data_IF_482175357911
#
_entry.id   IF_482175357911
#
_cell.length_a   1.000
_cell.length_b   1.000
_cell.length_c   1.000
_cell.angle_alpha   90.00
_cell.angle_beta   90.00
_cell.angle_gamma   90.00
#
_symmetry.space_group_name_H-M   'P 1'
#
loop_
_entity.id
_entity.type
_entity.pdbx_description
1 polymer ?
#
# COMPACT_ATOMS: atom_id res chain seq x y z
N UNK A 1 -4.45 -6.26 -7.52
CA UNK A 1 -4.57 -5.25 -6.26
C UNK A 1 -6.02 -5.01 -6.02
N UNK A 2 -7.12 -4.75 -5.14
CA UNK A 2 -8.41 -4.84 -4.94
C UNK A 2 -8.23 -3.16 -4.89
N UNK A 3 -7.42 -2.15 -5.14
CA UNK A 3 -7.44 -0.40 -4.75
C UNK A 3 -8.54 0.02 -5.54
N UNK A 4 -9.07 -0.25 -7.03
CA UNK A 4 -10.32 0.33 -7.51
C UNK A 4 -11.61 -0.09 -6.19
N UNK A 5 -12.10 -1.17 -5.63
CA UNK A 5 -13.07 -1.25 -4.97
C UNK A 5 -12.80 -0.85 -3.64
N UNK A 6 -11.73 -0.60 -3.08
CA UNK A 6 -11.18 0.11 -1.64
C UNK A 6 -11.40 1.22 -1.37
N UNK A 7 -11.77 2.26 -2.92
CA UNK A 7 -11.92 3.74 -3.41
C UNK A 7 -13.40 3.47 -2.42
N UNK A 8 -14.49 2.45 -2.10
CA UNK A 8 -15.66 3.19 -1.51
C UNK A 8 -15.61 2.54 -0.32
N UNK A 9 -14.50 1.69 0.24
CA UNK A 9 -14.20 2.06 1.61
C UNK A 9 -14.70 3.00 2.51
N UNK A 10 -15.90 2.84 3.67
CA UNK A 10 -16.42 3.91 5.11
C UNK A 10 -15.11 3.93 5.97
N UNK A 11 -14.02 3.31 5.90
CA UNK A 11 -12.84 3.48 7.19
C UNK A 11 -12.02 4.94 6.51
N UNK A 12 -12.34 5.66 7.27
CA UNK A 12 -11.34 6.27 7.14
C UNK A 12 -9.75 6.59 7.37
N UNK A 13 -9.28 5.77 7.67
CA UNK A 13 -7.73 5.37 7.03
C UNK A 13 -7.67 5.13 5.68
N UNK A 14 -8.64 4.32 5.18
CA UNK A 14 -8.44 3.64 3.77
C UNK A 14 -9.03 5.02 2.98
N UNK A 15 -9.53 5.93 3.05
CA UNK A 15 -10.06 6.84 2.53
C UNK A 15 -9.16 7.74 2.35
N UNK A 16 -8.56 8.25 3.60
CA UNK A 16 -7.55 9.32 3.58
C UNK A 16 -6.39 8.37 2.78
N UNK A 17 -6.02 7.55 3.46
CA UNK A 17 -4.75 6.56 2.02
C UNK A 17 -4.90 6.82 0.91
N UNK A 18 -5.99 6.74 0.15
CA UNK A 18 -6.40 6.58 -1.39
C UNK A 18 -6.88 8.08 -1.76
N UNK A 19 -6.42 9.10 -0.81
CA UNK A 19 -7.47 10.44 -1.43
C UNK A 19 -9.03 10.73 -1.40
N UNK A 20 -9.88 9.78 -0.95
CA UNK A 20 -11.30 9.66 -1.02
C UNK A 20 -11.99 10.77 0.23
N UNK A 21 -10.99 10.69 1.19
CA UNK A 21 -11.35 11.35 2.32
C UNK A 21 -11.86 12.91 1.81
N UNK A 22 -12.84 13.44 2.23
CA UNK A 22 -13.54 14.76 2.33
C UNK A 22 -12.28 15.81 2.81
N UNK A 23 -12.47 16.48 1.72
CA UNK A 23 -10.76 18.05 2.17
C UNK A 23 -9.80 17.03 2.08
N UNK A 24 -9.45 15.97 2.07
CA UNK A 24 -7.93 15.50 1.95
C UNK A 24 -7.10 16.36 1.34
N UNK A 25 -6.22 16.40 1.81
CA UNK A 25 -4.71 17.23 1.21
C UNK A 25 -3.27 16.59 1.30
N UNK A 26 -3.22 15.84 1.46
CA UNK A 26 -2.29 14.60 1.80
C UNK A 26 -1.51 14.75 0.55
N UNK A 27 -2.14 14.08 -0.34
CA UNK A 27 -1.39 14.18 -1.62
C UNK A 27 -0.75 15.61 -2.33
N UNK A 28 -1.43 16.06 -2.31
CA UNK A 28 -1.06 17.90 -2.35
C UNK A 28 -0.36 18.62 -1.33
N UNK A 29 0.17 18.38 -0.10
CA UNK A 29 1.30 18.72 0.72
C UNK A 29 2.61 17.93 0.16
N UNK A 30 2.52 16.99 -0.43
CA UNK A 30 3.72 16.19 -0.88
C UNK A 30 4.03 16.55 -2.23
N UNK A 31 3.02 17.64 -2.94
CA UNK A 31 3.23 17.72 -4.21
C UNK A 31 2.73 16.81 -5.61
N UNK A 32 1.41 16.37 -4.87
CA UNK A 32 1.54 15.05 -5.72
C UNK A 32 -0.04 15.40 -6.09
N UNK A 33 -1.02 14.38 -6.92
CA UNK A 33 -2.24 14.37 -7.13
C UNK A 33 -2.48 13.43 -5.65
N UNK A 34 -3.95 13.99 -5.31
CA UNK A 34 -4.54 12.74 -3.77
C UNK A 34 -4.75 11.68 -4.07
N UNK A 35 -4.81 11.15 -5.46
CA UNK A 35 -5.07 9.65 -5.67
C UNK A 35 -3.94 8.90 -6.14
N UNK A 36 -2.45 9.22 -5.28
CA UNK A 36 -1.14 9.38 -5.88
C UNK A 36 -1.01 7.86 -5.41
N UNK A 37 -1.69 7.12 -4.16
CA UNK A 37 -1.09 6.15 -3.54
C UNK A 37 -2.22 4.94 -4.91
N UNK A 38 -3.44 5.57 -5.47
CA UNK A 38 -3.83 4.45 -6.02
C UNK A 38 -3.06 4.72 -7.68
N UNK A 39 -2.75 5.66 -8.09
CA UNK A 39 -1.67 5.18 -8.99
C UNK A 39 -0.69 4.45 -8.82
N UNK A 40 0.15 4.25 -7.58
CA UNK A 40 1.09 3.39 -7.10
C UNK A 40 0.76 1.97 -7.01
N UNK A 41 -0.48 1.72 -6.35
CA UNK A 41 -0.90 0.28 -6.23
C UNK A 41 -1.46 -0.76 -7.38
N UNK A 42 -2.06 0.68 -8.19
CA UNK A 42 -2.30 -0.03 -9.43
C UNK A 42 -1.42 0.05 -10.56
N UNK A 43 -0.27 0.24 -10.51
CA UNK A 43 1.14 0.85 -11.45
C UNK A 43 1.73 -0.69 -11.11
N UNK A 44 1.96 -1.08 -9.40
CA UNK A 44 3.04 -1.75 -9.18
C UNK A 44 2.41 -2.89 -7.96
N UNK A 45 0.82 -2.48 -7.61
CA UNK A 45 0.42 -3.62 -6.21
C UNK A 45 1.21 -3.02 -4.76
N UNK A 46 0.92 -3.94 -4.03
CA UNK A 46 1.63 -3.20 -2.54
C UNK A 46 2.61 -4.28 -2.70
N UNK A 47 3.26 -3.82 -1.49
CA UNK A 47 4.52 -4.29 -1.00
C UNK A 47 4.22 -6.04 -1.01
N UNK A 48 3.24 -6.48 -0.60
CA UNK A 48 3.04 -8.19 -0.33
C UNK A 48 3.26 -8.37 -2.02
N UNK A 49 2.43 -7.92 -3.28
CA UNK A 49 2.04 -8.20 -4.23
C UNK A 49 4.13 -7.71 -5.18
N UNK A 50 4.50 -7.16 -4.79
CA UNK A 50 5.56 -6.73 -5.09
C UNK A 50 6.80 -7.62 -4.79
N UNK A 51 6.23 -8.14 -3.59
CA UNK A 51 7.95 -9.30 -2.93
C UNK A 51 7.29 -10.36 -2.99
N UNK A 52 6.51 -10.91 -3.16
CA UNK A 52 5.96 -12.33 -4.04
C UNK A 52 6.36 -12.88 -5.55
N UNK A 53 5.78 -11.99 -6.24
CA UNK A 53 6.19 -11.75 -7.96
C UNK A 53 7.53 -11.81 -8.31
N UNK A 54 8.63 -10.94 -7.44
CA UNK A 54 10.22 -10.86 -7.77
C UNK A 54 11.05 -11.34 -7.06
N UNK A 55 10.88 -11.80 -5.70
CA UNK A 55 11.47 -12.39 -5.01
C UNK A 55 11.01 -13.79 -3.65
N UNK A 56 9.70 -13.69 -3.64
CA UNK A 56 8.86 -14.92 -2.79
C UNK A 56 8.43 -15.80 -3.24
N UNK A 57 7.22 -16.26 -3.14
CA UNK A 57 6.66 -17.56 -3.84
C UNK A 57 6.33 -17.84 -5.43
N UNK A 58 6.35 -16.35 -5.71
CA UNK A 58 5.86 -16.55 -7.04
C UNK A 58 7.35 -16.80 -8.01
N UNK A 59 8.40 -16.13 -7.12
CA UNK A 59 9.42 -15.92 -8.47
C UNK A 59 10.02 -17.45 -8.04
N UNK A 60 11.18 -17.24 -9.12
CA UNK A 60 12.39 -18.34 -9.05
C UNK A 60 13.24 -18.64 -7.81
N UNK A 61 12.95 -17.34 -6.79
CA UNK A 61 14.32 -17.52 -5.71
C UNK A 61 13.87 -17.89 -4.71
N UNK A 62 12.22 -18.22 -4.42
CA UNK A 62 11.77 -18.41 -3.28
C UNK A 62 12.00 -18.18 -2.12
N UNK A 63 12.43 -16.82 -1.63
CA UNK A 63 12.55 -16.22 -0.44
C UNK A 63 11.04 -16.60 0.10
N UNK A 64 11.26 -16.71 1.69
CA UNK A 64 10.98 -16.83 2.75
C UNK A 64 10.68 -15.44 3.30
N UNK A 65 9.37 -14.84 3.92
CA UNK A 65 9.58 -13.02 4.04
C UNK A 65 10.42 -12.76 5.15
N UNK A 66 10.35 -13.59 6.52
CA UNK A 66 11.36 -13.33 7.52
C UNK A 66 11.28 -12.01 8.06
N UNK A 67 12.70 -11.06 8.25
CA UNK A 67 12.49 -10.10 8.61
C UNK A 67 11.73 -8.79 7.51
N UNK A 68 11.30 -9.42 6.51
CA UNK A 68 10.49 -8.67 5.46
C UNK A 68 9.14 -8.69 5.20
N UNK A 69 8.51 -9.66 6.50
CA UNK A 69 6.90 -9.18 7.11
C UNK A 69 6.57 -8.22 7.72
N UNK A 70 5.43 -8.18 7.41
CA UNK A 70 4.78 -7.06 8.18
C UNK A 70 4.96 -7.28 9.70
N UNK A 71 5.43 -5.95 10.25
CA UNK A 71 5.60 -6.10 11.67
C UNK A 71 4.50 -6.45 12.90
N UNK A 72 3.12 -6.72 12.21
CA UNK A 72 2.16 -7.55 13.07
C UNK A 72 2.20 -8.75 13.04
N UNK A 73 2.77 -9.00 11.78
CA UNK A 73 3.11 -10.55 11.39
C UNK A 73 4.88 -10.92 11.67
N UNK A 74 5.27 -10.71 12.73
CA UNK A 74 6.80 -10.84 13.00
C UNK A 74 7.64 -10.36 12.21
N UNK A 75 8.13 -9.67 11.28
CA UNK A 75 8.81 -8.84 10.68
C UNK A 75 9.18 -6.92 10.81
N UNK A 76 9.47 -6.59 9.98
CA UNK A 76 10.22 -5.42 10.53
C UNK A 76 9.27 -4.09 9.54
N UNK A 77 9.06 -4.60 8.60
CA UNK A 77 8.02 -3.82 7.78
C UNK A 77 6.95 -3.10 8.44
N UNK A 78 7.25 -1.78 8.88
CA UNK A 78 6.22 -0.81 9.27
C UNK A 78 6.00 0.01 8.27
N UNK A 79 4.78 0.10 7.69
CA UNK A 79 4.40 1.59 7.19
C UNK A 79 4.07 2.54 7.78
N UNK A 80 5.25 3.92 8.14
CA UNK A 80 4.43 5.25 9.22
C UNK A 80 2.78 5.56 8.91
N UNK A 81 2.22 5.77 9.77
CA UNK A 81 0.96 6.13 8.89
C UNK A 81 0.79 7.55 8.43
N UNK A 82 -0.13 7.14 7.56
CA UNK A 82 -0.59 8.51 6.93
C UNK A 82 -1.77 9.14 7.45
N UNK A 83 -1.56 10.25 8.13
CA UNK A 83 -2.55 11.02 9.10
C UNK A 83 -2.20 12.43 8.97
#
# INVERSE_FOLDING_TARGET
>A
ANVEEMKTSTDPNIQRLLGTEPDGKYGADLGLSNDFVVNIVKAVGNYGEMFERNVGSGSPLKIARGINALWTKGGLQYGPPIR
#
